data_IF_654176582014
#
_entry.id   IF_654176582014
#
_cell.length_a   1.000
_cell.length_b   1.000
_cell.length_c   1.000
_cell.angle_alpha   90.00
_cell.angle_beta   90.00
_cell.angle_gamma   90.00
#
_symmetry.space_group_name_H-M   'P 1'
#
loop_
_entity.id
_entity.type
_entity.pdbx_description
1 polymer ?
#
# COMPACT_ATOMS: atom_id res chain seq x y z
N UNK A 1 -15.17 -2.66 -2.40
CA UNK A 1 -13.81 -2.58 -3.19
C UNK A 1 -12.91 -1.93 -1.77
N UNK A 2 -11.61 -2.34 -1.99
CA UNK A 2 -10.26 -1.92 -0.77
C UNK A 2 -9.85 -0.99 -1.54
N UNK A 3 -8.96 0.40 -0.71
CA UNK A 3 -8.03 1.07 -1.78
C UNK A 3 -7.15 1.49 -0.16
N UNK A 4 -6.03 0.77 -0.75
CA UNK A 4 -4.22 1.10 0.30
C UNK A 4 -3.73 2.11 -0.45
N UNK A 5 -3.58 2.79 0.51
CA UNK A 5 -2.29 4.38 0.40
C UNK A 5 -1.31 4.01 0.87
N UNK A 6 0.20 4.09 0.16
CA UNK A 6 1.50 4.43 0.70
C UNK A 6 2.19 5.28 0.14
N UNK A 7 2.49 5.95 1.49
CA UNK A 7 3.61 7.01 0.71
C UNK A 7 5.14 6.19 1.27
N UNK A 8 5.68 6.11 0.56
CA UNK A 8 7.01 5.35 -0.02
C UNK A 8 8.40 6.47 0.22
N UNK A 9 8.90 5.93 1.36
CA UNK A 9 10.51 6.51 1.80
C UNK A 9 10.80 5.48 1.55
N UNK A 10 12.56 6.09 2.18
CA UNK A 10 13.91 5.15 2.13
C UNK A 10 13.40 4.19 3.49
N UNK A 11 13.68 4.32 4.00
CA UNK A 11 13.36 3.30 5.61
C UNK A 11 12.13 2.88 6.11
N UNK A 12 11.35 3.36 5.31
CA UNK A 12 9.71 2.92 5.59
C UNK A 12 8.63 3.74 5.28
N UNK A 13 7.45 3.19 5.26
CA UNK A 13 6.35 3.68 4.61
C UNK A 13 5.10 4.06 5.61
N UNK A 14 4.12 5.19 5.32
CA UNK A 14 3.02 4.91 5.74
C UNK A 14 1.89 4.91 5.11
N UNK A 15 1.27 4.10 5.68
CA UNK A 15 0.18 3.28 4.76
C UNK A 15 -1.47 3.41 5.59
N UNK A 16 -2.62 3.47 5.00
CA UNK A 16 -3.60 3.88 5.12
C UNK A 16 -4.49 2.56 4.42
N UNK A 17 -6.24 2.66 4.86
CA UNK A 17 -6.55 1.65 4.12
C UNK A 17 -8.01 2.36 4.21
N UNK A 18 -8.65 2.33 3.13
CA UNK A 18 -9.78 2.70 3.30
C UNK A 18 -10.80 2.00 2.45
N UNK A 19 -12.20 1.92 2.59
CA UNK A 19 -13.38 1.29 1.76
C UNK A 19 -14.03 2.41 0.41
N UNK A 20 -14.32 1.88 -0.29
CA UNK A 20 -14.72 2.92 -1.63
C UNK A 20 -15.88 3.38 -1.81
N UNK A 21 -16.66 3.32 -0.03
CA UNK A 21 -16.90 4.57 0.24
C UNK A 21 -16.04 5.35 1.10
N UNK A 22 -15.15 5.40 1.73
CA UNK A 22 -14.12 6.62 2.28
C UNK A 22 -13.95 6.22 3.29
N UNK A 23 -14.88 5.38 3.95
CA UNK A 23 -14.67 5.19 5.41
C UNK A 23 -13.27 4.28 5.96
N UNK A 24 -12.39 5.21 7.04
CA UNK A 24 -11.48 4.35 7.44
C UNK A 24 -11.23 3.02 7.69
N UNK A 25 -10.65 1.96 7.36
CA UNK A 25 -10.61 1.05 7.67
C UNK A 25 -9.69 0.48 8.78
N UNK A 26 -8.46 1.59 8.07
CA UNK A 26 -7.05 1.10 9.05
C UNK A 26 -6.29 2.93 8.97
N UNK A 27 -6.43 3.43 10.16
CA UNK A 27 -5.98 4.71 10.16
C UNK A 27 -4.29 4.66 9.83
N UNK A 28 -3.53 5.52 9.64
CA UNK A 28 -2.43 5.66 9.01
C UNK A 28 -1.52 4.94 10.70
N UNK A 29 -0.72 3.88 9.28
CA UNK A 29 0.47 3.32 10.09
C UNK A 29 1.63 3.34 9.29
N UNK A 30 2.38 2.84 10.20
CA UNK A 30 4.40 2.97 9.22
C UNK A 30 4.46 1.03 9.49
N UNK A 31 5.03 1.10 8.60
CA UNK A 31 6.25 -0.46 7.97
C UNK A 31 7.09 0.01 7.81
N UNK A 32 8.16 -0.92 7.99
CA UNK A 32 9.67 -0.89 7.64
C UNK A 32 9.73 -1.69 6.01
N UNK A 33 10.67 -0.65 5.62
CA UNK A 33 11.13 -0.93 4.10
C UNK A 33 11.62 -2.44 4.32
N UNK A 34 11.24 -3.59 4.08
CA UNK A 34 11.71 -4.52 4.42
C UNK A 34 10.67 -5.82 4.48
N UNK A 35 10.88 -7.03 4.49
CA UNK A 35 9.86 -8.23 4.05
C UNK A 35 9.02 -7.92 5.25
N UNK A 36 9.53 -7.93 6.40
CA UNK A 36 8.79 -8.47 7.55
C UNK A 36 7.75 -7.08 7.95
N UNK A 37 8.06 -5.77 7.58
CA UNK A 37 7.21 -4.70 7.18
C UNK A 37 6.25 -5.10 5.96
N UNK A 38 6.24 -5.63 5.14
CA UNK A 38 5.86 -5.95 3.68
C UNK A 38 4.51 -6.74 4.53
N UNK A 39 4.84 -7.89 4.98
CA UNK A 39 4.19 -9.24 5.25
C UNK A 39 3.17 -7.92 6.48
N UNK A 40 3.42 -7.70 7.22
CA UNK A 40 2.92 -6.85 8.11
C UNK A 40 1.66 -5.87 7.40
N UNK A 41 2.00 -5.20 6.28
CA UNK A 41 0.67 -4.80 5.63
C UNK A 41 0.08 -5.72 4.56
N UNK A 42 0.35 -6.75 3.90
CA UNK A 42 -0.43 -7.53 3.27
C UNK A 42 -1.45 -8.15 4.92
N UNK A 43 -0.54 -8.34 5.66
CA UNK A 43 -1.92 -8.92 7.24
C UNK A 43 -2.94 -7.91 7.37
N UNK A 44 -2.75 -6.86 7.41
CA UNK A 44 -3.29 -5.78 7.60
C UNK A 44 -4.42 -5.70 6.51
N UNK A 45 -4.10 -5.47 5.40
CA UNK A 45 -5.14 -5.54 4.04
C UNK A 45 -6.17 -6.67 4.00
N UNK A 46 -5.20 -7.87 4.63
CA UNK A 46 -6.26 -9.40 4.88
C UNK A 46 -7.57 -8.82 5.56
N UNK A 47 -6.69 -8.63 6.52
CA UNK A 47 -7.54 -8.62 7.92
C UNK A 47 -8.70 -7.57 7.95
N UNK A 48 -8.36 -6.42 7.33
CA UNK A 48 -9.32 -5.13 6.63
C UNK A 48 -10.22 -5.55 5.52
N UNK A 49 -10.14 -6.61 4.47
CA UNK A 49 -10.45 -6.90 3.48
C UNK A 49 -12.28 -7.31 3.57
N UNK A 50 -12.14 -8.31 4.87
CA UNK A 50 -13.13 -9.19 5.14
C UNK A 50 -13.64 -10.06 4.12
N UNK A 51 -12.61 -10.58 3.21
CA UNK A 51 -13.23 -11.46 1.98
C UNK A 51 -13.75 -10.70 1.05
N UNK A 52 -13.95 -9.32 0.75
CA UNK A 52 -13.45 -8.42 0.05
C UNK A 52 -12.64 -8.53 -0.92
N UNK A 53 -12.84 -9.30 -2.72
CA UNK A 53 -11.78 -9.45 -3.71
C UNK A 53 -11.62 -8.49 -4.48
N UNK A 54 -11.71 -7.34 -4.18
CA UNK A 54 -10.91 -6.25 -5.29
C UNK A 54 -10.11 -5.27 -4.13
N UNK A 55 -9.14 -5.33 -4.38
CA UNK A 55 -8.15 -4.29 -3.76
C UNK A 55 -7.31 -3.63 -4.34
N UNK A 56 -7.05 -2.44 -4.49
CA UNK A 56 -6.65 -1.89 -5.22
C UNK A 56 -5.57 -1.02 -4.38
N UNK A 57 -3.98 -0.76 -4.79
CA UNK A 57 -2.98 0.05 -3.48
C UNK A 57 -2.35 0.91 -4.58
N UNK A 58 -2.10 1.73 -4.32
CA UNK A 58 -1.34 2.97 -4.97
C UNK A 58 -0.17 3.44 -3.65
N UNK A 59 0.94 3.52 -4.44
CA UNK A 59 2.29 4.06 -4.38
C UNK A 59 2.80 5.39 -4.79
N UNK A 60 2.64 6.59 -3.68
CA UNK A 60 3.46 7.55 -4.22
C UNK A 60 4.78 7.83 -3.65
N UNK A 61 5.40 7.83 -4.55
CA UNK A 61 7.42 7.28 -4.68
C UNK A 61 7.76 8.19 -5.41
N UNK A 62 8.56 8.56 -4.76
CA UNK A 62 10.01 10.04 -5.24
C UNK A 62 10.83 8.87 -5.97
N UNK A 63 11.80 8.73 -6.47
CA UNK A 63 13.24 7.59 -6.92
C UNK A 63 12.77 6.38 -6.79
N UNK A 64 13.75 5.18 -6.39
CA UNK A 64 13.44 3.73 -6.65
C UNK A 64 13.10 3.02 -4.87
N UNK A 65 12.74 3.49 -4.56
CA UNK A 65 12.39 3.18 -3.05
C UNK A 65 11.42 2.27 -2.79
N UNK A 66 10.56 2.54 -3.74
CA UNK A 66 9.23 1.82 -3.90
C UNK A 66 9.06 0.09 -4.43
N UNK A 67 10.70 -0.48 -5.31
CA UNK A 67 10.58 -1.32 -6.14
C UNK A 67 10.52 -2.59 -5.53
N UNK A 68 11.14 -2.41 -4.08
CA UNK A 68 10.75 -3.99 -3.81
C UNK A 68 9.73 -4.32 -2.93
N UNK A 69 8.83 -3.49 -2.67
CA UNK A 69 7.66 -3.46 -2.30
C UNK A 69 6.38 -3.36 -3.33
N UNK A 70 6.79 -2.92 -4.41
CA UNK A 70 6.23 -2.95 -5.65
C UNK A 70 6.04 -4.40 -6.17
N UNK A 71 7.24 -5.28 -6.23
CA UNK A 71 7.24 -6.26 -6.58
C UNK A 71 6.77 -7.38 -5.01
N UNK A 72 6.85 -7.06 -4.09
CA UNK A 72 5.83 -7.74 -3.25
C UNK A 72 4.69 -7.76 -3.48
N UNK A 73 4.29 -6.69 -3.59
CA UNK A 73 2.77 -6.69 -3.60
C UNK A 73 2.15 -7.38 -5.24
N UNK A 74 2.91 -7.12 -6.32
CA UNK A 74 2.33 -7.75 -7.30
C UNK A 74 2.33 -9.35 -7.16
N UNK A 75 3.67 -9.65 -6.82
CA UNK A 75 3.62 -11.16 -6.51
C UNK A 75 2.45 -11.71 -5.27
N UNK A 76 2.15 -11.13 -4.64
CA UNK A 76 1.50 -11.18 -3.35
C UNK A 76 -0.42 -11.19 -5.00
N UNK A 77 -0.45 -10.75 -5.40
CA UNK A 77 -1.40 -10.91 -6.49
C UNK A 77 -2.19 -9.41 -6.37
N UNK A 78 -1.77 -8.44 -5.89
CA UNK A 78 -3.22 -7.21 -5.51
C UNK A 78 -2.63 -6.54 -6.78
N UNK A 79 -3.41 -5.74 -7.31
CA UNK A 79 -3.59 -4.51 -8.49
C UNK A 79 -3.25 -3.56 -7.43
N UNK A 80 -1.57 -3.35 -8.23
CA UNK A 80 -0.74 -2.17 -7.57
C UNK A 80 -0.30 -0.76 -8.85
N UNK A 81 -0.35 0.33 -8.33
CA UNK A 81 -0.38 1.30 -9.64
C UNK A 81 1.06 2.14 -8.61
N UNK A 82 1.41 2.89 -8.83
CA UNK A 82 2.98 3.82 -8.75
C UNK A 82 2.29 4.93 -9.30
N UNK A 83 2.27 6.28 -8.25
CA UNK A 83 1.77 7.32 -8.72
C UNK A 83 3.22 8.24 -8.11
N UNK A 84 3.39 9.12 -9.52
CA UNK A 84 4.90 9.94 -8.99
C UNK A 84 4.32 11.42 -9.00
N UNK A 85 4.56 11.82 -7.76
CA UNK A 85 3.88 12.94 -7.44
C UNK A 85 5.27 14.22 -8.02
N UNK A 86 5.28 13.90 -8.84
CA UNK A 86 6.55 15.35 -9.40
C UNK A 86 5.60 15.93 -10.93
N UNK A 87 4.88 14.20 -11.19
CA UNK A 87 4.32 14.81 -12.02
C UNK A 87 2.94 15.91 -12.33
N UNK A 88 2.60 16.04 -10.91
CA UNK A 88 1.54 16.95 -10.35
C UNK A 88 2.08 18.27 -10.53
N UNK A 89 1.34 18.94 -11.93
CA UNK A 89 1.35 20.68 -11.85
C UNK A 89 0.26 21.16 -12.75
#
# INVERSE_FOLDING_TARGET
MIFVGIDVAKDKHDCFILNSEGTVLADVFTIANNRIGFETLLSRIQSCSQGESKIKVGLEATGHYSYNLLGFLLDSGLATYVINPLHTN
#
